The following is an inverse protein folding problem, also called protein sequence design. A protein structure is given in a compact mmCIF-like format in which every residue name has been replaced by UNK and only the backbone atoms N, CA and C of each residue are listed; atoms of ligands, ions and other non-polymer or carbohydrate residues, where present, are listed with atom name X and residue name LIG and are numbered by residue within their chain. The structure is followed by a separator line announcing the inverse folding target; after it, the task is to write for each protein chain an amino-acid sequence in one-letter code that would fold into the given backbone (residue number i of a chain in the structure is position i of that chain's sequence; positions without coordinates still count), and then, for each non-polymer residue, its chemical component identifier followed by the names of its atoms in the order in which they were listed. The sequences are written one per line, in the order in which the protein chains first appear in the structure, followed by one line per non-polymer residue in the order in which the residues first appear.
data_IF_296721439691
#
_entry.id   IF_296721439691
#
_cell.length_a   1.000
_cell.length_b   1.000
_cell.length_c   1.000
_cell.angle_alpha   90.00
_cell.angle_beta   90.00
_cell.angle_gamma   90.00
#
_symmetry.space_group_name_H-M   'P 1'
#
loop_
_entity.id
_entity.type
_entity.pdbx_description
1 polymer ?
#
# COMPACT_ATOMS: atom_id res chain seq x y z
N UNK A 1 22.18 0.48 -7.49
CA UNK A 1 21.72 0.21 -6.52
C UNK A 1 19.98 0.16 -6.77
N UNK A 2 19.74 -0.92 -7.84
CA UNK A 2 18.16 -0.97 -8.32
C UNK A 2 17.29 -2.29 -7.65
N UNK A 3 16.34 -2.09 -6.69
CA UNK A 3 15.15 -2.28 -7.80
C UNK A 3 13.86 -1.77 -6.80
N UNK A 4 13.08 -0.80 -6.87
CA UNK A 4 12.19 -0.45 -6.64
C UNK A 4 11.34 -1.00 -7.79
N UNK A 5 10.77 -2.24 -7.50
CA UNK A 5 9.76 -2.67 -8.25
C UNK A 5 8.15 -2.68 -7.52
N UNK A 6 7.73 -1.29 -8.04
CA UNK A 6 6.46 -0.97 -7.40
C UNK A 6 5.35 -2.16 -7.85
N UNK A 7 4.52 -2.65 -7.64
CA UNK A 7 3.27 -3.40 -7.88
C UNK A 7 2.36 -2.68 -9.18
N UNK A 8 3.32 -2.82 -10.04
CA UNK A 8 2.27 -2.58 -11.56
C UNK A 8 1.52 -3.49 -11.95
N UNK A 9 0.36 -4.02 -11.43
CA UNK A 9 -0.45 -5.15 -12.04
C UNK A 9 -0.84 -4.43 -13.45
N UNK A 10 0.12 -5.23 -14.71
CA UNK A 10 0.17 -5.40 -15.70
C UNK A 10 -1.33 -5.92 -15.57
N UNK A 11 -1.98 -5.39 -15.93
CA UNK A 11 -4.10 -5.58 -16.59
C UNK A 11 -3.97 -5.65 -18.06
N UNK A 12 -3.64 -6.57 -18.76
CA UNK A 12 -3.68 -7.07 -20.60
C UNK A 12 -5.15 -7.17 -20.43
N UNK A 13 -5.81 -6.33 -20.64
CA UNK A 13 -6.95 -6.28 -21.53
C UNK A 13 -7.11 -6.57 -22.57
N UNK A 14 -7.01 -7.63 -22.99
CA UNK A 14 -7.17 -8.46 -24.70
C UNK A 14 -8.12 -8.21 -24.40
N UNK A 15 -8.91 -7.41 -25.16
CA UNK A 15 -10.28 -7.37 -25.96
C UNK A 15 -10.30 -8.77 -27.36
N UNK A 16 -11.62 -9.29 -27.09
CA UNK A 16 -12.14 -10.46 -27.93
C UNK A 16 -11.67 -10.40 -29.27
N UNK A 17 -10.51 -11.12 -30.43
CA UNK A 17 -10.89 -11.14 -31.37
C UNK A 17 -11.22 -13.00 -31.82
N UNK A 18 -12.32 -13.30 -32.32
CA UNK A 18 -12.64 -14.14 -32.80
C UNK A 18 -11.93 -14.85 -34.26
N UNK A 19 -11.07 -15.82 -33.99
CA UNK A 19 -10.69 -16.59 -35.20
C UNK A 19 -9.88 -18.24 -34.85
N UNK A 20 -10.92 -19.11 -35.25
CA UNK A 20 -11.06 -20.24 -35.42
C UNK A 20 -9.36 -20.90 -35.98
N UNK A 21 -8.74 -21.78 -35.06
CA UNK A 21 -7.76 -22.46 -35.44
C UNK A 21 -7.63 -23.65 -34.10
N UNK A 22 -7.95 -24.93 -34.04
CA UNK A 22 -7.88 -25.71 -33.53
C UNK A 22 -6.22 -26.15 -32.70
N UNK A 23 -6.26 -25.51 -31.55
CA UNK A 23 -4.81 -25.96 -30.96
C UNK A 23 -5.73 -26.46 -29.68
N UNK A 24 -5.92 -27.38 -29.00
CA UNK A 24 -5.88 -28.07 -27.76
C UNK A 24 -5.62 -27.39 -26.95
N UNK A 25 -6.54 -26.31 -26.42
CA UNK A 25 -6.33 -24.94 -25.49
C UNK A 25 -6.16 -25.96 -24.43
N UNK A 26 -4.90 -26.60 -23.47
CA UNK A 26 -4.19 -26.99 -22.15
C UNK A 26 -5.05 -26.37 -21.49
N UNK A 27 -6.36 -27.01 -20.73
CA UNK A 27 -7.35 -26.19 -19.83
C UNK A 27 -6.80 -26.07 -18.66
N UNK A 28 -6.49 -24.94 -18.74
CA UNK A 28 -5.88 -24.16 -17.32
C UNK A 28 -7.41 -24.52 -16.50
N UNK A 29 -6.60 -25.13 -15.56
CA UNK A 29 -7.18 -25.33 -13.92
C UNK A 29 -7.69 -23.76 -13.78
N UNK A 30 -9.76 -24.32 -13.57
CA UNK A 30 -10.37 -23.53 -13.24
C UNK A 30 -9.96 -23.00 -11.77
N UNK A 31 -9.35 -22.09 -11.16
CA UNK A 31 -8.39 -21.34 -9.77
C UNK A 31 -9.99 -20.48 -9.24
N UNK A 32 -10.53 -20.51 -8.19
CA UNK A 32 -11.11 -19.93 -7.67
C UNK A 32 -10.72 -18.61 -6.40
N UNK A 33 -11.13 -17.66 -6.42
CA UNK A 33 -10.50 -16.93 -5.29
C UNK A 33 -10.14 -17.09 -4.06
N UNK A 34 -11.29 -17.76 -3.84
CA UNK A 34 -11.61 -18.49 -2.30
C UNK A 34 -10.54 -19.91 -2.00
N UNK A 35 -9.61 -19.87 -3.03
CA UNK A 35 -8.62 -20.98 -2.92
C UNK A 35 -7.03 -20.59 -2.32
N UNK A 36 -7.06 -18.98 -2.68
CA UNK A 36 -6.02 -17.89 -2.70
C UNK A 36 -6.02 -17.23 -1.07
N UNK A 37 -7.37 -16.61 -0.89
CA UNK A 37 -7.67 -15.65 0.39
C UNK A 37 -8.07 -16.18 1.40
N UNK A 38 -8.33 -15.50 2.12
CA UNK A 38 -9.43 -15.33 3.51
C UNK A 38 -10.40 -14.53 3.20
N UNK A 39 -11.58 -15.18 3.49
CA UNK A 39 -12.53 -14.20 3.87
C UNK A 39 -13.15 -13.73 5.39
N UNK A 40 -13.51 -13.11 5.03
CA UNK A 40 -14.38 -12.11 6.54
C UNK A 40 -15.63 -12.50 6.56
N UNK A 41 -16.25 -13.33 7.93
CA UNK A 41 -17.72 -13.51 8.48
C UNK A 41 -18.58 -12.41 8.36
N UNK A 42 -18.11 -11.14 8.25
CA UNK A 42 -18.63 -10.08 8.63
C UNK A 42 -19.07 -9.36 7.71
N UNK A 43 -20.17 -8.82 7.20
CA UNK A 43 -20.54 -7.86 6.02
C UNK A 43 -20.21 -6.45 5.83
N UNK A 44 -19.64 -5.51 4.53
CA UNK A 44 -19.52 -6.75 3.48
C UNK A 44 -18.11 -7.56 3.95
N UNK A 45 -17.88 -8.52 2.90
CA UNK A 45 -17.16 -10.13 2.80
C UNK A 45 -16.15 -8.93 1.87
N UNK A 46 -14.86 -9.03 2.85
CA UNK A 46 -13.07 -8.73 2.55
C UNK A 46 -12.26 -10.38 2.22
N UNK A 47 -12.17 -9.86 1.20
CA UNK A 47 -10.59 -11.28 1.00
C UNK A 47 -9.05 -10.56 1.28
N UNK A 48 -8.90 -11.12 1.96
CA UNK A 48 -7.02 -10.78 2.39
C UNK A 48 -6.26 -11.94 2.25
N UNK A 49 -5.04 -11.48 2.60
CA UNK A 49 -3.67 -12.56 2.39
C UNK A 49 -3.16 -12.48 3.23
N UNK A 50 -2.84 -13.35 4.20
CA UNK A 50 -1.97 -13.06 5.39
C UNK A 50 -0.54 -13.20 4.79
N UNK A 51 0.86 -12.21 5.63
CA UNK A 51 1.81 -11.96 5.11
C UNK A 51 2.54 -13.52 5.91
N UNK A 52 3.29 -13.89 4.77
CA UNK A 52 4.29 -14.99 5.33
C UNK A 52 5.07 -14.91 6.30
N UNK A 53 5.41 -15.50 6.86
CA UNK A 53 6.58 -15.44 8.00
C UNK A 53 7.76 -15.09 7.44
N UNK A 54 8.06 -15.17 6.17
CA UNK A 54 9.00 -15.30 5.51
C UNK A 54 9.13 -13.13 5.03
N UNK A 55 7.59 -12.99 4.74
CA UNK A 55 8.13 -11.24 4.68
C UNK A 55 7.49 -10.40 5.94
N UNK A 56 7.39 -11.19 6.66
CA UNK A 56 7.00 -11.06 8.30
C UNK A 56 8.70 -10.55 8.54
N UNK A 57 9.73 -11.64 8.49
CA UNK A 57 10.74 -11.13 8.79
C UNK A 57 11.73 -10.67 8.00
N UNK A 58 11.52 -10.30 6.51
CA UNK A 58 12.32 -9.22 5.77
C UNK A 58 11.78 -8.39 6.04
N UNK A 59 10.38 -7.71 6.99
CA UNK A 59 10.01 -6.36 7.13
C UNK A 59 10.37 -6.28 8.72
N UNK A 60 10.39 -6.89 9.05
CA UNK A 60 11.01 -6.83 10.78
C UNK A 60 12.94 -5.96 10.63
N UNK A 61 13.59 -6.99 9.67
CA UNK A 61 14.42 -6.93 9.45
C UNK A 61 15.42 -4.93 8.96
N UNK A 62 14.15 -4.86 8.26
CA UNK A 62 14.13 -3.73 7.47
C UNK A 62 14.10 -2.71 7.98
N UNK A 63 12.84 -2.63 9.06
CA UNK A 63 12.04 -1.96 10.06
C UNK A 63 13.79 -1.51 11.14
N UNK A 64 14.26 -3.28 11.64
CA UNK A 64 15.56 -3.03 12.86
C UNK A 64 16.47 -2.07 12.12
N UNK A 65 16.60 -2.23 10.75
CA UNK A 65 17.54 -1.35 9.99
C UNK A 65 17.02 0.25 10.01
N UNK A 66 16.64 0.47 9.72
CA UNK A 66 16.37 1.81 10.03
C UNK A 66 16.76 2.24 11.90
N UNK A 67 17.40 3.40 11.76
CA UNK A 67 18.33 3.67 12.73
C UNK A 67 17.03 4.28 13.98
N UNK A 68 16.62 3.09 14.61
CA UNK A 68 15.88 3.45 16.02
C UNK A 68 16.47 4.84 16.77
N UNK A 69 16.12 5.54 16.42
CA UNK A 69 16.63 6.95 16.80
C UNK A 69 17.18 8.22 16.40
N UNK A 70 16.72 8.80 14.86
CA UNK A 70 17.10 10.20 14.80
C UNK A 70 15.29 10.62 15.25
N UNK A 71 15.97 10.91 16.78
CA UNK A 71 14.66 11.70 17.07
C UNK A 71 14.41 12.91 15.48
N UNK A 72 13.23 13.09 15.28
CA UNK A 72 12.60 13.69 14.28
C UNK A 72 12.64 15.01 15.00
N UNK A 73 13.86 16.14 14.86
CA UNK A 73 13.57 17.18 15.71
C UNK A 73 12.78 18.05 15.06
N UNK A 74 11.71 18.20 16.09
CA UNK A 74 10.85 19.36 15.66
C UNK A 74 11.05 19.74 15.94
N UNK A 75 11.13 20.78 14.99
CA UNK A 75 11.31 22.27 14.13
C UNK A 75 10.24 22.90 15.28
N UNK A 76 10.62 23.71 15.98
CA UNK A 76 9.66 24.66 16.70
C UNK A 76 9.08 25.89 15.88
N UNK A 77 8.28 25.61 15.78
CA UNK A 77 7.60 26.20 14.58
C UNK A 77 7.14 27.62 15.46
N UNK A 78 7.91 28.79 15.41
CA UNK A 78 8.06 29.95 15.93
C UNK A 78 6.68 30.61 16.38
N UNK A 79 6.28 30.81 17.63
CA UNK A 79 4.87 31.11 17.91
C UNK A 79 5.65 32.52 17.66
N UNK A 80 4.25 33.02 16.94
CA UNK A 80 4.43 34.73 15.99
C UNK A 80 3.50 34.77 17.75
N UNK A 81 4.25 35.46 18.75
CA UNK A 81 3.80 36.79 19.41
C UNK A 81 2.99 37.11 19.14
N UNK A 82 1.79 37.77 18.93
CA UNK A 82 0.98 38.80 18.25
C UNK A 82 1.12 39.80 19.01
N UNK A 83 1.70 40.87 19.32
CA UNK A 83 1.70 42.30 19.66
C UNK A 83 0.16 42.53 19.91
N UNK A 84 -0.33 42.72 21.06
CA UNK A 84 -1.73 43.16 21.99
C UNK A 84 -1.02 44.68 22.34
N UNK A 85 -0.49 45.22 21.21
CA UNK A 85 -0.35 46.59 21.37
C UNK A 85 -0.49 47.91 20.81
N UNK A 86 -0.94 48.71 20.30
CA UNK A 86 -1.69 49.70 20.94
C UNK A 86 -3.45 50.04 20.69
N UNK A 87 -4.51 49.52 21.49
CA UNK A 87 -5.74 50.05 21.12
C UNK A 87 -5.29 51.38 21.06
N UNK A 88 -6.21 51.96 19.73
CA UNK A 88 -6.33 53.65 19.26
C UNK A 88 -7.01 54.22 20.60
N UNK A 89 -6.49 54.91 21.23
CA UNK A 89 -6.79 56.04 22.06
C UNK A 89 -7.60 57.08 21.61
N UNK A 90 -8.83 57.04 21.19
CA UNK A 90 -9.59 58.03 20.55
C UNK A 90 -9.99 58.81 21.65
N UNK A 91 -9.14 60.30 22.06
CA UNK A 91 -9.71 61.27 22.50
C UNK A 91 -9.77 62.84 22.06
#
# INVERSE_FOLDING_TARGET
MEISQHGEATILSESKSKTSSGAQATQRPEVTIDEFFQKTETKPVLYYLPLTDEQIKQKKERRGQKPEGQPRKRRHRGGRKRNRRGRFQRR
#
